data_IF_726098210547
#
_entry.id   IF_726098210547
#
_cell.length_a   1.000
_cell.length_b   1.000
_cell.length_c   1.000
_cell.angle_alpha   90.00
_cell.angle_beta   90.00
_cell.angle_gamma   90.00
#
_symmetry.space_group_name_H-M   'P 1'
#
loop_
_entity.id
_entity.type
_entity.pdbx_description
1 polymer ?
#
# COMPACT_ATOMS: atom_id res chain seq x y z
N UNK A 1 16.17 -12.62 3.39
CA UNK A 1 15.33 -13.63 3.65
C UNK A 1 14.06 -12.98 3.95
N UNK A 2 12.99 -13.41 3.07
CA UNK A 2 11.71 -13.22 3.86
C UNK A 2 10.88 -14.16 4.85
N UNK A 3 10.94 -13.65 5.88
CA UNK A 3 10.57 -14.23 6.69
C UNK A 3 9.07 -14.23 6.93
N UNK A 4 8.11 -15.17 6.32
CA UNK A 4 6.37 -14.69 6.99
C UNK A 4 6.53 -15.59 8.02
N UNK A 5 5.40 -14.54 8.78
CA UNK A 5 4.87 -14.83 10.53
C UNK A 5 3.16 -14.65 9.78
N UNK A 6 2.76 -15.47 9.86
CA UNK A 6 1.45 -15.82 10.17
C UNK A 6 0.59 -15.60 11.72
N UNK A 7 0.48 -14.95 12.30
CA UNK A 7 -0.48 -14.60 13.69
C UNK A 7 -1.39 -13.99 13.47
N UNK A 8 -2.68 -14.86 13.48
CA UNK A 8 -4.25 -14.81 13.72
C UNK A 8 -4.59 -13.79 11.53
N UNK A 9 -4.97 -13.06 11.72
CA UNK A 9 -5.82 -12.69 10.30
C UNK A 9 -4.60 -11.49 10.24
N UNK A 10 -3.50 -11.78 10.54
CA UNK A 10 -2.70 -10.62 9.99
C UNK A 10 -1.49 -11.16 9.37
N UNK A 11 -1.22 -10.80 7.87
CA UNK A 11 -0.07 -11.08 7.27
C UNK A 11 1.41 -10.27 7.74
N UNK A 12 2.40 -10.51 8.43
CA UNK A 12 3.39 -9.72 8.52
C UNK A 12 4.46 -10.06 7.39
N UNK A 13 4.78 -9.20 6.72
CA UNK A 13 6.54 -9.10 6.09
C UNK A 13 7.23 -8.40 6.57
N UNK A 14 8.41 -9.39 7.52
CA UNK A 14 9.58 -8.85 7.58
C UNK A 14 10.43 -9.13 6.94
N UNK A 15 10.90 -7.55 6.41
CA UNK A 15 11.83 -7.46 5.69
C UNK A 15 13.54 -7.53 6.01
N UNK A 16 14.12 -8.04 6.25
CA UNK A 16 15.82 -7.98 6.37
C UNK A 16 16.43 -7.17 5.29
N UNK A 17 16.65 -5.88 6.25
CA UNK A 17 17.76 -5.57 5.52
C UNK A 17 18.84 -5.90 4.96
N UNK A 18 19.24 -5.60 3.44
CA UNK A 18 20.36 -6.76 3.17
C UNK A 18 22.14 -6.12 3.94
N UNK A 19 21.98 -4.94 4.55
CA UNK A 19 22.70 -4.80 5.44
C UNK A 19 22.60 -4.02 6.33
N UNK A 20 22.32 -4.53 7.81
CA UNK A 20 22.05 -4.22 8.64
C UNK A 20 22.87 -2.68 9.42
N UNK A 21 24.01 -2.87 9.11
CA UNK A 21 24.66 -1.69 9.81
C UNK A 21 24.04 -0.33 8.70
N UNK A 22 23.44 -0.55 7.85
CA UNK A 22 22.69 0.94 7.25
C UNK A 22 21.23 1.24 7.65
N UNK A 23 20.64 0.03 8.49
CA UNK A 23 19.41 0.32 9.10
C UNK A 23 19.43 1.45 10.13
N UNK A 24 19.04 3.02 9.99
CA UNK A 24 18.97 4.00 10.81
C UNK A 24 17.75 3.68 11.40
N UNK A 25 16.17 3.39 11.12
CA UNK A 25 14.90 3.10 11.53
C UNK A 25 14.64 1.82 11.43
N UNK A 26 14.44 0.76 12.01
CA UNK A 26 13.81 -0.36 12.03
C UNK A 26 12.42 -0.31 11.61
N UNK A 27 11.75 0.88 12.09
CA UNK A 27 10.35 0.70 11.59
C UNK A 27 9.64 1.21 10.10
N UNK A 28 10.95 1.82 9.18
CA UNK A 28 10.57 1.80 7.93
C UNK A 28 10.87 0.88 6.97
N UNK A 29 11.20 -0.80 8.05
CA UNK A 29 11.19 -1.49 6.58
C UNK A 29 10.57 -2.82 7.68
N UNK A 30 10.39 -2.50 9.03
CA UNK A 30 9.40 -3.59 9.93
C UNK A 30 8.59 -3.39 9.80
N UNK A 31 7.07 -3.92 9.12
CA UNK A 31 5.81 -3.25 9.42
C UNK A 31 4.95 -4.33 8.56
N UNK A 32 3.96 -4.21 8.79
CA UNK A 32 2.44 -4.87 8.42
C UNK A 32 2.38 -4.51 7.06
N UNK A 33 2.53 -4.28 6.10
CA UNK A 33 1.80 -4.15 4.85
C UNK A 33 0.45 -3.70 4.41
N UNK A 34 -0.27 -5.24 5.17
CA UNK A 34 -1.44 -5.18 4.99
C UNK A 34 -2.27 -5.85 6.40
N UNK A 35 -3.00 -5.07 6.57
CA UNK A 35 -4.62 -5.51 8.12
C UNK A 35 -5.16 -5.29 7.63
N UNK A 36 -6.24 -6.08 8.46
CA UNK A 36 -8.11 -5.97 8.17
C UNK A 36 -8.59 -5.80 9.37
N UNK A 37 -9.29 -5.01 9.00
CA UNK A 37 -10.39 -4.62 10.34
C UNK A 37 -12.12 -4.79 9.88
N UNK A 38 -12.54 -6.01 10.37
CA UNK A 38 -13.76 -6.19 10.13
C UNK A 38 -13.64 -5.96 8.48
N UNK A 39 -14.72 -6.12 8.06
CA UNK A 39 -15.17 -6.01 6.60
C UNK A 39 -14.24 -4.97 5.57
N UNK A 40 -13.12 -4.18 6.35
CA UNK A 40 -11.73 -3.40 5.79
C UNK A 40 -10.33 -3.79 5.43
N UNK A 41 -9.90 -3.53 4.37
CA UNK A 41 -8.62 -4.36 3.98
C UNK A 41 -7.66 -2.93 3.74
N UNK A 42 -6.94 -2.82 4.79
CA UNK A 42 -5.76 -1.84 4.74
C UNK A 42 -4.33 -2.51 4.10
N UNK A 43 -3.95 -1.23 3.28
CA UNK A 43 -2.52 -1.49 2.63
C UNK A 43 -1.71 -0.23 1.77
N UNK A 44 -0.73 -0.29 2.62
CA UNK A 44 0.64 0.94 2.68
C UNK A 44 1.61 0.63 2.11
N UNK A 45 2.88 1.50 1.90
CA UNK A 45 3.85 1.15 1.72
C UNK A 45 5.00 1.49 3.40
N UNK A 46 4.28 1.08 4.48
CA UNK A 46 5.24 1.37 5.50
C UNK A 46 4.30 1.76 6.52
N UNK A 47 4.89 1.96 7.84
CA UNK A 47 4.51 1.78 9.27
C UNK A 47 3.13 2.14 9.58
N UNK A 48 2.59 3.42 8.19
CA UNK A 48 1.63 4.12 9.02
C UNK A 48 0.34 2.79 8.64
N UNK A 49 0.44 1.56 8.17
CA UNK A 49 -0.78 0.49 8.34
C UNK A 49 -1.25 0.87 9.53
N UNK A 50 -0.37 0.49 10.91
CA UNK A 50 -0.64 0.43 11.95
C UNK A 50 -1.49 1.65 12.59
N UNK A 51 -1.21 2.99 12.15
CA UNK A 51 -1.75 4.23 12.55
C UNK A 51 -3.52 4.34 11.93
N UNK A 52 -3.44 3.50 10.61
CA UNK A 52 -4.68 3.88 9.96
C UNK A 52 -5.42 2.78 10.64
N UNK A 53 -5.22 1.41 10.82
CA UNK A 53 -5.79 0.34 11.82
C UNK A 53 -6.40 0.95 12.83
N UNK A 54 -5.46 1.29 13.86
CA UNK A 54 -6.19 1.82 14.90
C UNK A 54 -7.03 3.10 15.15
N UNK A 55 -6.54 4.37 13.88
CA UNK A 55 -7.63 5.01 14.06
C UNK A 55 -9.23 4.66 13.81
N UNK A 56 -8.90 4.03 12.74
CA UNK A 56 -10.30 3.42 12.36
C UNK A 56 -10.72 2.78 13.17
N UNK A 57 -10.15 1.94 13.98
CA UNK A 57 -10.97 1.08 15.15
C UNK A 57 -11.17 1.94 16.20
N UNK A 58 -10.86 3.25 16.57
CA UNK A 58 -11.38 4.40 17.07
C UNK A 58 -12.40 4.88 16.23
N UNK A 59 -12.56 4.89 15.75
CA UNK A 59 -13.87 5.24 14.66
C UNK A 59 -13.71 6.48 13.85
N UNK A 60 -11.97 7.16 13.87
CA UNK A 60 -11.40 7.94 12.71
C UNK A 60 -11.79 7.21 11.43
N UNK A 61 -12.20 8.80 10.58
CA UNK A 61 -12.40 7.90 9.09
C UNK A 61 -10.49 7.69 8.59
N UNK A 62 -10.63 7.56 7.35
CA UNK A 62 -8.92 6.74 7.02
C UNK A 62 -8.45 8.38 6.81
N UNK A 63 -8.85 9.81 6.04
CA UNK A 63 -8.35 10.31 6.12
C UNK A 63 -7.86 11.00 7.59
N UNK A 64 -8.33 11.31 8.82
CA UNK A 64 -8.30 11.63 10.05
C UNK A 64 -7.38 10.90 10.69
N UNK A 65 -7.19 9.47 10.34
CA UNK A 65 -6.13 8.79 10.72
C UNK A 65 -5.11 9.02 10.08
N UNK A 66 -4.80 9.43 9.03
CA UNK A 66 -3.71 9.98 8.34
C UNK A 66 -3.65 11.36 8.92
N UNK A 67 -3.71 11.93 9.70
CA UNK A 67 -3.42 13.00 10.15
C UNK A 67 -2.46 13.54 10.83
N UNK A 68 -1.85 12.16 11.92
CA UNK A 68 -0.90 12.34 12.50
C UNK A 68 0.97 12.06 11.55
N UNK A 69 0.53 11.72 10.31
CA UNK A 69 1.61 11.07 9.42
C UNK A 69 2.18 11.81 8.61
N UNK A 70 2.77 12.07 7.97
CA UNK A 70 3.61 12.47 6.76
C UNK A 70 4.53 12.08 5.95
N UNK A 71 4.89 12.05 5.08
CA UNK A 71 6.02 11.47 3.99
C UNK A 71 7.43 11.20 4.97
N UNK A 72 8.06 9.87 4.51
CA UNK A 72 9.21 9.58 5.25
C UNK A 72 10.12 10.68 5.32
N UNK A 73 11.19 10.25 6.45
CA UNK A 73 12.13 11.20 6.72
C UNK A 73 13.41 11.03 5.82
N UNK A 74 13.36 10.38 4.83
CA UNK A 74 14.66 9.68 4.23
C UNK A 74 15.29 11.05 3.50
N UNK A 75 15.15 12.30 3.43
CA UNK A 75 15.65 13.46 2.44
C UNK A 75 17.28 12.80 1.93
N UNK A 76 17.42 13.52 0.64
CA UNK A 76 16.24 14.02 0.02
C UNK A 76 15.03 13.65 -0.70
N UNK A 77 15.14 12.00 -0.99
CA UNK A 77 13.85 11.90 -1.54
C UNK A 77 12.61 12.35 -0.84
N UNK A 78 12.33 12.10 0.83
CA UNK A 78 11.22 12.67 1.30
C UNK A 78 10.20 11.52 0.74
N UNK A 79 10.23 10.26 0.67
CA UNK A 79 9.34 8.73 0.37
C UNK A 79 8.28 9.17 0.87
N UNK A 80 7.02 9.47 -0.89
CA UNK A 80 5.46 9.37 -0.08
C UNK A 80 5.48 8.63 0.63
N UNK A 81 4.57 8.38 1.28
CA UNK A 81 3.58 7.32 1.93
C UNK A 81 2.24 7.23 1.35
N UNK A 82 2.31 6.13 0.71
CA UNK A 82 0.69 5.21 -0.02
C UNK A 82 0.37 4.30 0.47
N UNK A 83 -1.21 4.92 0.40
CA UNK A 83 -2.11 3.77 1.60
C UNK A 83 -3.03 3.71 0.70
N UNK A 84 -3.79 2.72 0.53
CA UNK A 84 -5.55 2.25 0.52
C UNK A 84 -5.96 1.50 1.51
N UNK A 85 -7.60 1.25 1.24
CA UNK A 85 -8.33 0.73 2.23
C UNK A 85 -9.59 0.61 1.25
N UNK A 86 -9.59 -0.50 1.36
CA UNK A 86 -11.07 -1.44 0.45
C UNK A 86 -11.87 -1.37 1.46
N UNK A 87 -13.54 -1.40 1.53
CA UNK A 87 -14.52 -1.83 2.16
C UNK A 87 -15.24 -2.79 1.55
N UNK A 88 -15.87 -3.88 2.11
CA UNK A 88 -16.36 -4.97 1.54
C UNK A 88 -17.80 -4.72 1.87
N UNK A 89 -18.93 -4.88 1.84
CA UNK A 89 -20.33 -5.04 2.82
C UNK A 89 -21.31 -5.29 1.70
N UNK A 90 -22.27 -6.25 1.73
CA UNK A 90 -23.38 -6.58 1.46
C UNK A 90 -23.46 -6.78 -0.19
N UNK A 91 -22.18 -7.59 -0.99
CA UNK A 91 -22.29 -7.79 -2.18
C UNK A 91 -21.34 -6.40 -2.48
N UNK A 92 -21.26 -5.10 -2.39
CA UNK A 92 -20.61 -4.00 -2.68
C UNK A 92 -19.32 -3.98 -2.23
N UNK A 93 -18.88 -2.79 -2.78
CA UNK A 93 -17.45 -2.60 -2.41
C UNK A 93 -17.11 -1.01 -2.97
N UNK A 94 -16.63 -0.60 -2.25
CA UNK A 94 -15.82 1.36 -2.18
C UNK A 94 -14.40 0.98 -1.70
N UNK A 95 -13.39 1.73 -2.28
CA UNK A 95 -12.27 1.99 -1.64
C UNK A 95 -11.80 3.66 -1.42
N UNK A 96 -10.45 3.59 -1.53
CA UNK A 96 -10.21 5.15 -0.79
C UNK A 96 -8.04 5.27 -1.36
N UNK A 97 -7.98 5.71 -1.80
CA UNK A 97 -6.21 6.03 -1.81
C UNK A 97 -5.64 7.04 -1.22
N UNK A 98 -4.32 7.27 -0.54
CA UNK A 98 -4.22 8.12 0.40
C UNK A 98 -2.43 8.39 -0.69
N UNK A 99 -2.03 9.67 -0.96
CA UNK A 99 -0.40 9.95 -0.83
C UNK A 99 -0.42 11.21 0.16
N UNK A 100 0.43 11.03 0.51
CA UNK A 100 1.30 12.07 1.56
C UNK A 100 3.04 12.55 1.39
N UNK A 101 2.95 13.55 1.08
CA UNK A 101 4.40 13.75 0.07
C UNK A 101 4.74 15.20 0.05
N UNK A 102 6.26 15.43 0.07
CA UNK A 102 6.82 16.52 0.23
C UNK A 102 5.99 17.54 -0.57
N UNK A 103 6.20 18.95 -0.26
CA UNK A 103 5.97 19.96 -1.14
C UNK A 103 7.08 20.59 -1.95
N UNK A 104 7.48 19.61 -3.16
CA UNK A 104 8.82 19.77 -3.88
C UNK A 104 10.26 19.96 -3.25
N UNK A 105 10.06 18.50 -2.69
CA UNK A 105 11.31 17.98 -1.87
C UNK A 105 11.54 19.32 -0.40
N UNK A 106 10.37 20.17 -0.05
CA UNK A 106 10.37 21.06 1.09
C UNK A 106 10.30 19.76 2.60
N UNK A 107 11.12 19.64 3.40
CA UNK A 107 10.85 18.87 4.65
C UNK A 107 9.85 19.21 5.41
N UNK A 108 9.43 20.66 5.41
CA UNK A 108 8.66 21.49 6.50
C UNK A 108 7.41 21.18 5.90
N UNK A 109 6.92 20.74 5.05
CA UNK A 109 5.19 20.48 4.22
C UNK A 109 4.83 19.45 3.81
N UNK A 110 3.94 18.92 4.21
CA UNK A 110 3.70 18.09 3.92
C UNK A 110 1.96 18.36 3.13
N UNK A 111 2.22 17.52 1.74
CA UNK A 111 0.48 17.79 0.59
C UNK A 111 0.03 16.58 1.33
N UNK A 112 -1.15 16.52 1.74
CA UNK A 112 -2.10 15.08 1.33
C UNK A 112 -3.11 15.32 0.59
N UNK A 113 -3.25 13.82 0.01
CA UNK A 113 -3.98 13.82 -1.40
C UNK A 113 -4.88 12.46 -0.88
N UNK A 114 -6.25 12.36 -0.82
CA UNK A 114 -7.07 11.37 -1.04
C UNK A 114 -8.16 11.23 -2.26
N UNK A 115 -8.20 10.34 -2.64
CA UNK A 115 -9.15 9.35 -3.63
C UNK A 115 -10.01 8.57 -2.84
N UNK A 116 -11.57 8.92 -3.21
CA UNK A 116 -12.46 8.12 -2.87
C UNK A 116 -12.97 7.52 -3.70
N UNK A 117 -13.29 6.75 -4.05
CA UNK A 117 -14.02 5.61 -5.04
C UNK A 117 -15.23 5.06 -4.83
N UNK A 118 -16.57 5.74 -4.36
CA UNK A 118 -17.50 5.09 -3.56
C UNK A 118 -18.41 4.12 -4.73
N UNK A 119 -18.45 4.41 -6.00
CA UNK A 119 -18.99 3.66 -7.11
C UNK A 119 -18.20 2.57 -8.04
N UNK A 120 -17.73 1.77 -7.36
CA UNK A 120 -16.39 1.00 -7.78
C UNK A 120 -16.98 0.08 -8.93
N UNK A 121 -16.63 -0.45 -9.91
CA UNK A 121 -17.30 -0.60 -11.61
C UNK A 121 -16.05 -1.99 -11.51
N UNK A 122 -16.90 -3.14 -11.61
CA UNK A 122 -16.38 -4.34 -11.41
C UNK A 122 -15.24 -4.42 -12.97
N UNK A 123 -13.94 -5.30 -12.77
CA UNK A 123 -13.28 -5.26 -13.72
C UNK A 123 -12.60 -3.60 -13.72
N UNK A 124 -13.01 -2.68 -13.29
CA UNK A 124 -11.84 -1.58 -13.10
C UNK A 124 -11.35 -1.31 -11.57
N UNK A 125 -9.81 -0.48 -11.37
CA UNK A 125 -9.29 -0.36 -10.48
C UNK A 125 -8.25 0.86 -10.80
N UNK A 126 -8.15 1.26 -9.76
CA UNK A 126 -6.96 2.88 -9.87
C UNK A 126 -5.62 2.15 -9.39
N UNK A 127 -4.18 2.48 -9.96
CA UNK A 127 -2.98 2.21 -9.49
C UNK A 127 -2.09 3.95 -9.05
N UNK A 128 -2.08 3.53 -8.04
CA UNK A 128 -0.82 4.51 -7.25
C UNK A 128 0.82 3.88 -7.40
N UNK A 129 1.25 5.13 -7.22
CA UNK A 129 2.67 4.56 -7.10
C UNK A 129 3.80 5.61 -6.11
N UNK A 130 4.80 5.66 -5.67
CA UNK A 130 5.13 6.29 -5.03
C UNK A 130 5.86 7.05 -5.63
N UNK A 131 7.20 6.81 -6.63
CA UNK A 131 7.50 8.19 -7.23
C UNK A 131 6.94 7.73 -9.26
N UNK A 132 7.21 8.94 -9.84
CA UNK A 132 7.10 9.45 -10.98
C UNK A 132 7.93 9.09 -12.13
N UNK A 133 9.15 9.24 -11.79
CA UNK A 133 10.06 8.48 -12.59
C UNK A 133 11.41 8.53 -11.80
N UNK A 134 12.12 7.36 -12.84
CA UNK A 134 13.50 8.32 -12.04
C UNK A 134 14.27 9.46 -11.88
N UNK A 135 15.17 9.32 -10.82
CA UNK A 135 15.75 10.81 -10.80
C UNK A 135 16.51 11.03 -9.64
N UNK A 136 17.14 12.38 -9.48
CA UNK A 136 17.83 12.31 -8.31
C UNK A 136 18.06 13.84 -7.51
N UNK A 137 17.01 14.29 -6.65
CA UNK A 137 16.25 13.27 -6.16
C UNK A 137 15.25 12.35 -7.06
N UNK A 138 14.22 11.54 -6.40
CA UNK A 138 13.69 10.71 -7.00
C UNK A 138 12.01 11.30 -7.11
N UNK A 139 11.64 11.99 -8.19
CA UNK A 139 10.49 12.64 -8.11
C UNK A 139 9.33 12.11 -7.82
N UNK A 140 8.29 12.54 -6.49
CA UNK A 140 7.27 12.24 -6.46
C UNK A 140 6.16 11.71 -7.34
N UNK A 141 5.13 10.89 -6.99
CA UNK A 141 3.84 10.90 -8.03
C UNK A 141 3.11 11.91 -7.90
N UNK A 142 2.64 12.28 -9.18
CA UNK A 142 2.24 13.65 -9.73
C UNK A 142 0.74 13.29 -9.89
N UNK A 143 -0.50 14.00 -9.80
CA UNK A 143 -2.08 13.57 -10.33
C UNK A 143 -3.18 12.47 -9.93
N UNK A 144 -3.69 12.44 -10.71
CA UNK A 144 -4.94 10.73 -9.83
C UNK A 144 -4.32 9.63 -10.23
N UNK A 145 -4.57 8.83 -9.48
CA UNK A 145 -4.31 7.15 -9.62
C UNK A 145 -5.05 6.92 -11.11
N UNK A 146 -4.38 6.20 -11.22
CA UNK A 146 -4.21 5.95 -13.35
C UNK A 146 -5.25 4.35 -13.17
N UNK A 147 -6.65 4.95 -14.10
CA UNK A 147 -7.79 3.28 -14.21
C UNK A 147 -6.72 2.24 -14.96
N UNK A 148 -7.20 1.02 -13.92
CA UNK A 148 -6.58 0.00 -14.83
C UNK A 148 -7.44 -1.15 -14.81
N UNK A 149 -7.21 -1.66 -16.16
CA UNK A 149 -8.23 -3.63 -16.13
C UNK A 149 -7.90 -4.10 -15.32
N UNK A 150 -8.72 -4.81 -14.26
CA UNK A 150 -8.60 -5.95 -13.30
C UNK A 150 -9.36 -7.35 -13.78
N UNK A 151 -8.17 -8.37 -14.04
CA UNK A 151 -8.71 -9.45 -14.80
C UNK A 151 -9.53 -10.13 -13.53
N UNK A 152 -10.55 -11.04 -14.03
CA UNK A 152 -11.13 -11.65 -13.04
C UNK A 152 -10.33 -12.94 -12.47
N UNK A 153 -9.27 -13.09 -12.82
CA UNK A 153 -8.30 -14.42 -12.43
C UNK A 153 -7.13 -13.95 -11.33
N UNK A 154 -7.06 -13.98 -10.49
CA UNK A 154 -6.44 -13.65 -9.59
C UNK A 154 -4.81 -14.46 -9.75
N UNK A 155 -4.37 -15.39 -10.95
CA UNK A 155 -3.25 -15.93 -11.18
C UNK A 155 -2.68 -15.21 -12.59
N UNK A 156 -3.61 -14.56 -13.38
CA UNK A 156 -3.41 -13.82 -14.66
C UNK A 156 -3.08 -12.37 -13.96
N UNK A 157 -3.82 -11.89 -13.35
CA UNK A 157 -3.24 -10.49 -12.22
C UNK A 157 -1.97 -10.44 -12.02
N UNK A 158 -2.12 -11.27 -11.13
CA UNK A 158 -0.77 -11.29 -10.52
C UNK A 158 0.97 -11.64 -11.16
N UNK A 159 0.56 -12.28 -12.28
CA UNK A 159 1.36 -12.96 -13.51
C UNK A 159 1.55 -11.32 -14.44
N UNK A 160 0.35 -11.22 -14.57
CA UNK A 160 0.83 -10.06 -15.34
C UNK A 160 1.36 -8.37 -14.36
N UNK A 161 1.31 -8.26 -13.14
CA UNK A 161 1.77 -7.41 -12.68
C UNK A 161 2.90 -7.61 -12.33
N UNK A 162 3.13 -8.90 -12.15
CA UNK A 162 4.53 -9.38 -11.35
C UNK A 162 5.75 -9.33 -13.17
N UNK A 163 5.11 -9.55 -14.20
CA UNK A 163 5.65 -9.40 -15.45
C UNK A 163 6.14 -7.65 -15.48
N UNK A 164 5.25 -7.33 -15.41
CA UNK A 164 5.23 -5.63 -15.70
C UNK A 164 5.99 -4.98 -14.69
N UNK A 165 6.56 -5.13 -13.76
CA UNK A 165 7.61 -4.94 -12.19
C UNK A 165 8.88 -4.69 -13.28
N UNK A 166 9.76 -3.70 -13.07
CA UNK A 166 10.82 -3.01 -13.53
C UNK A 166 11.76 -4.82 -12.89
N UNK A 167 12.71 -5.74 -13.80
CA UNK A 167 13.25 -6.89 -13.50
C UNK A 167 14.34 -6.80 -12.19
N UNK A 168 14.99 -5.67 -12.29
CA UNK A 168 16.11 -5.40 -11.58
C UNK A 168 15.99 -4.77 -9.98
N UNK A 169 14.57 -4.10 -9.99
CA UNK A 169 13.95 -3.49 -8.38
C UNK A 169 12.87 -4.20 -7.78
N UNK A 170 12.44 -5.39 -8.74
CA UNK A 170 11.15 -5.94 -8.17
C UNK A 170 11.71 -6.57 -7.15
N UNK A 171 10.93 -6.83 -5.80
CA UNK A 171 11.27 -8.07 -4.35
C UNK A 171 10.06 -8.78 -3.97
N UNK A 172 9.19 -8.72 -4.42
CA UNK A 172 7.81 -9.19 -3.83
C UNK A 172 6.61 -8.45 -4.36
N UNK A 173 5.28 -9.27 -4.46
CA UNK A 173 3.85 -9.13 -5.00
C UNK A 173 3.18 -9.56 -4.03
N UNK A 174 2.13 -8.77 -3.46
CA UNK A 174 0.90 -9.33 -3.11
C UNK A 174 -0.25 -9.17 -4.12
N UNK A 175 -0.95 -9.72 -3.71
CA UNK A 175 -2.41 -9.67 -4.85
C UNK A 175 -3.40 -10.60 -3.82
N UNK A 176 -4.54 -9.89 -3.13
CA UNK A 176 -5.74 -10.72 -2.75
C UNK A 176 -6.77 -10.06 -3.21
N UNK A 177 -7.57 -11.08 -3.91
CA UNK A 177 -9.04 -11.00 -4.00
C UNK A 177 -9.92 -11.12 -2.80
N UNK A 178 -11.00 -10.54 -2.82
CA UNK A 178 -12.34 -10.76 -2.07
C UNK A 178 -13.57 -10.99 -2.67
N UNK A 179 -14.29 -11.99 -2.30
CA UNK A 179 -15.23 -12.40 -2.41
C UNK A 179 -16.39 -11.14 -1.88
N UNK A 180 -17.17 -10.18 -2.87
CA UNK A 180 -17.94 -9.43 -2.06
C UNK A 180 -19.27 -9.66 -1.57
N UNK A 181 -19.79 -10.91 -2.32
CA UNK A 181 -21.04 -11.26 -1.00
C UNK A 181 -20.86 -12.18 0.23
N UNK A 182 -19.67 -12.88 0.21
CA UNK A 182 -19.38 -13.58 1.46
C UNK A 182 -18.27 -13.04 2.30
N UNK A 183 -17.15 -11.82 1.68
CA UNK A 183 -16.12 -11.44 2.77
C UNK A 183 -14.77 -12.52 2.74
N UNK A 184 -15.25 -13.56 1.76
CA UNK A 184 -13.84 -14.37 2.21
C UNK A 184 -13.02 -14.18 0.51
N UNK A 185 -11.64 -14.36 1.18
CA UNK A 185 -10.84 -13.30 0.46
C UNK A 185 -10.01 -15.13 -0.24
N UNK A 186 -8.88 -14.45 -1.12
CA UNK A 186 -7.79 -15.65 -1.67
C UNK A 186 -6.50 -14.67 -1.77
N UNK A 187 -5.88 -15.05 -1.55
CA UNK A 187 -4.15 -14.34 -1.74
C UNK A 187 -3.07 -15.08 -2.08
N UNK A 188 -2.39 -14.11 -3.29
CA UNK A 188 -1.23 -14.68 -3.71
C UNK A 188 -0.09 -13.56 -3.64
N UNK A 189 1.17 -14.53 -2.97
CA UNK A 189 2.23 -13.83 -3.04
C UNK A 189 3.21 -14.49 -3.95
N UNK A 190 4.02 -13.77 -4.46
CA UNK A 190 5.41 -14.18 -5.51
C UNK A 190 6.59 -13.31 -4.83
N UNK A 191 7.45 -13.83 -4.90
CA UNK A 191 8.87 -13.34 -3.84
C UNK A 191 10.37 -13.71 -5.35
N UNK A 192 10.97 -12.46 -5.18
CA UNK A 192 12.31 -12.64 -6.31
C UNK A 192 13.05 -13.83 -5.52
N UNK A 193 12.97 -13.66 -4.38
CA UNK A 193 14.00 -14.43 -3.91
C UNK A 193 13.53 -15.26 -2.98
N UNK A 194 13.61 -17.13 -3.21
CA UNK A 194 12.78 -17.56 -2.20
C UNK A 194 14.16 -18.89 -1.94
#
# INVERSE_FOLDING_TARGET
EISECLVGSEMCIRDRAFDPSKLTDPSLIIYAPVRVLGNKTIVTNGDQTDTIYEGMDHQLTFEQSLRSREFEPDGPNYTPRISGVMHVENGKFNYAMSILKSNNGNPDACNRYTFAYENAIAGEGHFIHTYKCDGNPLPSFEGEPKLVAIPDDIDEFAELLWNSLNEDNKVSLFVRYIDIETGKYESKIINKNK
#
